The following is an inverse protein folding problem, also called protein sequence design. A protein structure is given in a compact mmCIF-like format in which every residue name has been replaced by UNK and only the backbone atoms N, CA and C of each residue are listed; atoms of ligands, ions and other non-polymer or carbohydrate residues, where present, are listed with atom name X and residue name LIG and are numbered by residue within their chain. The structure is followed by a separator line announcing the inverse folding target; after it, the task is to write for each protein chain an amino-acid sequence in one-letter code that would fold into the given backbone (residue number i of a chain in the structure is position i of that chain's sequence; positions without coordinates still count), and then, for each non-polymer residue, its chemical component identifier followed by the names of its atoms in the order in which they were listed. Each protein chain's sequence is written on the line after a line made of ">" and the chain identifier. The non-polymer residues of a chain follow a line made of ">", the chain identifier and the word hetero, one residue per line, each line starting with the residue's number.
data_IF_283369299851
#
_entry.id   IF_283369299851
#
_cell.length_a   1.000
_cell.length_b   1.000
_cell.length_c   1.000
_cell.angle_alpha   90.00
_cell.angle_beta   90.00
_cell.angle_gamma   90.00
#
_symmetry.space_group_name_H-M   'P 1'
#
loop_
_entity.id
_entity.type
_entity.pdbx_description
1 polymer ?
#
# COMPACT_ATOMS: atom_id res chain seq x y z
N UNK A 1 14.60 -6.38 1.61
CA UNK A 1 14.68 -7.43 1.90
C UNK A 1 14.77 -7.96 2.99
N UNK A 2 14.42 -8.85 3.88
CA UNK A 2 14.77 -9.33 5.00
C UNK A 2 15.72 -10.52 4.50
N UNK A 3 16.91 -10.83 5.28
CA UNK A 3 17.59 -11.79 5.47
C UNK A 3 17.37 -13.32 4.94
N UNK A 4 16.28 -13.95 5.82
CA UNK A 4 15.46 -15.06 5.19
C UNK A 4 15.09 -15.07 3.94
N UNK A 5 14.01 -14.19 3.26
CA UNK A 5 13.87 -13.96 2.28
C UNK A 5 14.75 -14.14 0.91
N UNK A 6 16.27 -13.21 1.56
CA UNK A 6 17.53 -13.29 0.13
C UNK A 6 17.71 -14.88 0.55
N UNK A 7 17.89 -15.23 1.71
CA UNK A 7 18.16 -17.01 1.24
C UNK A 7 17.47 -17.89 0.86
N UNK A 8 16.16 -17.27 0.45
CA UNK A 8 15.05 -18.36 0.12
C UNK A 8 14.57 -19.58 1.13
N UNK A 9 14.91 -18.87 2.27
CA UNK A 9 14.13 -19.69 3.49
C UNK A 9 12.96 -19.56 3.52
N UNK A 10 11.89 -20.52 3.81
CA UNK A 10 10.49 -19.70 4.43
C UNK A 10 10.45 -18.44 5.03
N UNK A 11 9.27 -18.06 4.85
CA UNK A 11 9.03 -16.92 5.82
C UNK A 11 7.81 -16.96 6.10
N UNK A 12 7.78 -15.69 7.36
CA UNK A 12 6.46 -15.75 8.22
C UNK A 12 6.32 -13.82 8.56
N UNK A 13 5.38 -13.43 9.25
CA UNK A 13 5.30 -12.55 9.47
C UNK A 13 6.48 -11.58 10.00
N UNK A 14 7.27 -12.45 10.21
CA UNK A 14 8.84 -11.24 10.93
C UNK A 14 9.48 -10.90 9.87
N UNK A 15 9.05 -10.83 8.68
CA UNK A 15 9.49 -10.39 7.26
C UNK A 15 9.24 -8.66 7.01
N UNK A 16 7.68 -9.09 8.07
CA UNK A 16 7.18 -7.32 7.71
C UNK A 16 7.32 -6.23 8.91
N UNK A 17 8.25 -7.00 10.55
CA UNK A 17 8.82 -6.14 11.09
C UNK A 17 10.39 -5.90 10.90
N UNK A 18 10.93 -6.42 9.74
CA UNK A 18 12.10 -6.41 9.50
C UNK A 18 11.85 -4.92 8.79
N UNK A 19 10.99 -5.19 7.39
CA UNK A 19 10.69 -3.75 6.59
C UNK A 19 10.39 -2.68 7.70
N UNK A 20 9.26 -3.09 8.41
CA UNK A 20 9.12 -1.86 9.20
C UNK A 20 10.44 -0.93 9.82
N UNK A 21 11.19 -1.95 10.62
CA UNK A 21 12.53 -1.22 10.98
C UNK A 21 13.37 -0.55 10.03
N UNK A 22 13.81 -0.78 9.01
CA UNK A 22 14.05 -0.75 7.84
C UNK A 22 13.68 0.78 7.43
N UNK A 23 11.96 1.04 7.20
CA UNK A 23 11.33 2.44 7.21
C UNK A 23 11.52 3.27 8.00
N UNK A 24 11.45 2.71 9.66
CA UNK A 24 11.71 3.76 10.48
C UNK A 24 13.11 3.85 10.52
N UNK A 25 14.27 3.73 10.02
CA UNK A 25 15.47 3.93 9.77
C UNK A 25 15.63 4.88 8.84
N UNK A 26 14.90 4.56 7.69
CA UNK A 26 14.93 5.66 6.35
C UNK A 26 14.32 7.09 6.93
N UNK A 27 13.26 6.63 7.39
CA UNK A 27 12.35 8.24 8.40
C UNK A 27 13.28 9.14 8.99
N UNK A 28 14.04 8.30 10.02
CA UNK A 28 14.97 8.98 10.78
C UNK A 28 16.22 9.85 9.96
N UNK A 29 16.99 8.94 9.84
CA UNK A 29 18.00 9.20 9.25
C UNK A 29 18.34 9.73 7.67
N UNK A 30 17.15 9.67 6.87
CA UNK A 30 16.49 10.48 5.28
C UNK A 30 17.61 9.34 4.04
N UNK A 31 17.75 8.07 4.52
CA UNK A 31 18.04 7.01 3.71
C UNK A 31 17.89 6.02 4.74
N UNK A 32 18.10 4.71 3.31
CA UNK A 32 18.06 3.51 3.76
C UNK A 32 19.41 2.74 4.71
N UNK A 33 18.78 2.19 5.71
CA UNK A 33 19.82 1.52 6.69
C UNK A 33 21.26 0.66 5.85
N UNK A 34 20.65 0.13 4.64
CA UNK A 34 21.67 -0.92 4.00
C UNK A 34 22.20 0.07 2.67
N UNK A 35 23.25 0.69 2.27
CA UNK A 35 23.43 0.99 1.14
C UNK A 35 24.75 0.69 0.61
N UNK A 36 25.43 -0.19 -0.40
CA UNK A 36 26.32 0.04 -1.02
C UNK A 36 26.59 0.17 -2.89
N UNK A 37 27.88 0.08 -3.10
CA UNK A 37 28.19 0.31 -4.56
C UNK A 37 27.27 -0.96 -5.88
N UNK A 38 26.90 -1.81 -5.21
CA UNK A 38 26.19 -2.71 -5.92
C UNK A 38 25.46 -3.67 -4.77
N UNK A 39 24.73 -4.09 -5.99
CA UNK A 39 23.80 -5.03 -4.96
C UNK A 39 24.15 -6.03 -4.00
N UNK A 40 24.79 -7.17 -4.90
CA UNK A 40 25.82 -8.33 -4.05
C UNK A 40 26.55 -7.96 -2.79
N UNK A 41 27.13 -6.84 -2.70
CA UNK A 41 27.68 -5.49 -1.50
C UNK A 41 26.56 -5.54 -0.29
N UNK A 42 25.37 -4.78 -0.84
CA UNK A 42 24.06 -4.56 -0.10
C UNK A 42 23.70 -6.12 0.05
N UNK A 43 23.22 -7.10 -0.30
CA UNK A 43 23.06 -8.35 0.45
C UNK A 43 23.84 -8.98 1.14
N UNK A 44 25.06 -8.82 0.69
CA UNK A 44 26.04 -9.22 1.87
C UNK A 44 26.26 -8.10 2.89
N UNK A 45 25.96 -6.91 3.44
CA UNK A 45 25.76 -6.24 4.67
C UNK A 45 24.09 -6.97 5.31
N UNK A 46 23.68 -7.04 4.35
CA UNK A 46 21.79 -7.58 5.08
C UNK A 46 22.02 -9.14 5.59
N UNK A 47 22.77 -9.60 4.69
CA UNK A 47 23.23 -11.42 5.50
C UNK A 47 23.60 -11.37 6.68
N UNK A 48 24.56 -10.30 7.08
CA UNK A 48 25.63 -9.77 8.46
C UNK A 48 24.42 -9.53 9.79
N UNK A 49 23.16 -9.00 9.29
CA UNK A 49 22.78 -8.70 10.40
C UNK A 49 21.99 -10.10 11.44
N UNK A 50 22.21 -9.58 12.99
CA UNK A 50 21.14 -10.40 13.43
C UNK A 50 19.87 -9.89 13.60
N UNK A 51 18.64 -10.22 13.30
CA UNK A 51 17.36 -9.91 13.20
C UNK A 51 17.23 -11.12 14.35
N UNK A 52 16.70 -10.12 15.08
CA UNK A 52 15.55 -11.23 16.25
C UNK A 52 14.53 -10.30 16.27
N UNK A 53 13.75 -12.51 15.84
CA UNK A 53 12.18 -12.62 15.87
C UNK A 53 11.83 -11.87 16.87
N UNK A 54 10.78 -10.70 16.87
CA UNK A 54 9.56 -10.14 17.60
C UNK A 54 8.51 -11.31 18.32
N UNK A 55 8.82 -12.30 19.43
CA UNK A 55 8.05 -13.13 19.66
C UNK A 55 6.46 -12.68 20.00
N UNK A 56 6.45 -12.08 20.51
CA UNK A 56 4.69 -11.26 20.65
C UNK A 56 4.59 -10.56 19.69
N UNK A 57 4.99 -10.51 18.53
CA UNK A 57 4.43 -9.55 17.28
C UNK A 57 4.17 -8.16 17.26
N UNK A 58 3.37 -7.53 17.10
CA UNK A 58 2.99 -5.95 17.44
C UNK A 58 3.07 -5.25 18.66
N UNK A 59 2.62 -6.48 20.11
CA UNK A 59 2.08 -5.94 21.21
C UNK A 59 3.82 -5.60 21.98
N UNK A 60 4.88 -6.34 21.92
CA UNK A 60 5.93 -5.83 21.77
C UNK A 60 6.30 -4.59 21.69
N UNK A 61 6.26 -4.15 20.13
CA UNK A 61 6.24 -2.92 19.76
C UNK A 61 5.58 -1.73 20.25
N UNK A 62 4.46 -1.96 20.44
CA UNK A 62 3.84 -0.75 21.07
C UNK A 62 3.86 -0.45 22.24
N UNK A 63 5.03 -1.46 23.01
CA UNK A 63 5.12 -1.20 24.98
C UNK A 63 6.81 -0.38 24.96
N UNK A 64 7.24 -0.38 23.46
CA UNK A 64 8.68 -0.11 23.31
C UNK A 64 8.92 1.43 23.82
N UNK A 65 10.05 2.30 24.18
CA UNK A 65 10.04 2.88 24.90
C UNK A 65 9.88 4.48 23.89
N UNK A 66 10.37 3.93 22.18
CA UNK A 66 9.97 4.91 21.15
C UNK A 66 8.93 5.33 20.84
N UNK A 67 7.73 4.65 21.41
CA UNK A 67 6.34 4.64 21.17
C UNK A 67 5.57 5.32 22.60
N UNK A 68 6.49 5.65 24.05
CA UNK A 68 6.00 5.86 24.52
C UNK A 68 4.75 7.37 25.51
N UNK A 69 4.91 7.88 23.94
CA UNK A 69 4.00 8.97 23.71
C UNK A 69 2.93 8.80 23.00
N UNK A 70 2.76 7.64 22.39
CA UNK A 70 1.34 7.50 21.57
C UNK A 70 0.70 6.35 22.53
N UNK A 71 -0.96 6.83 22.55
CA UNK A 71 -2.05 6.18 22.58
C UNK A 71 -2.18 5.74 21.86
N UNK A 72 -2.38 3.98 21.65
CA UNK A 72 -2.89 3.00 20.60
C UNK A 72 -3.89 3.15 20.30
N UNK A 73 -4.62 3.48 21.55
CA UNK A 73 -6.48 3.56 21.58
C UNK A 73 -7.03 4.92 20.66
N UNK A 74 -6.27 5.81 21.01
CA UNK A 74 -6.44 7.24 20.38
C UNK A 74 -6.43 7.24 18.88
N UNK A 75 -4.56 6.46 18.42
CA UNK A 75 -4.66 6.46 16.86
C UNK A 75 -5.45 5.31 16.32
N UNK A 76 -6.07 4.64 16.65
CA UNK A 76 -7.09 3.51 16.24
C UNK A 76 -8.20 3.98 16.27
N UNK A 77 -8.67 5.18 16.99
CA UNK A 77 -10.12 5.87 16.79
C UNK A 77 -9.38 7.03 16.38
N UNK A 78 -8.72 7.64 15.76
CA UNK A 78 -8.24 8.22 14.69
C UNK A 78 -8.24 9.55 15.26
N UNK A 79 -8.55 9.92 16.91
CA UNK A 79 -8.33 10.92 17.83
C UNK A 79 -7.09 11.81 17.65
N UNK A 80 -5.94 11.30 17.71
CA UNK A 80 -4.77 11.53 17.21
C UNK A 80 -4.75 12.30 16.17
N UNK A 81 -3.89 13.99 16.46
CA UNK A 81 -4.24 14.76 15.51
C UNK A 81 -2.76 14.42 14.49
N UNK A 82 -2.63 14.23 12.85
CA UNK A 82 -1.34 13.84 12.37
C UNK A 82 -0.55 15.32 12.31
N UNK A 83 0.64 14.91 12.57
CA UNK A 83 1.81 15.98 12.71
C UNK A 83 2.11 16.60 11.62
N UNK A 84 1.63 16.20 10.55
CA UNK A 84 2.05 16.45 8.91
C UNK A 84 0.33 16.26 8.53
N UNK A 85 0.33 17.78 8.36
CA UNK A 85 -1.23 17.71 7.59
C UNK A 85 -1.28 18.05 6.13
N UNK A 86 -1.33 17.68 4.90
CA UNK A 86 -0.83 18.07 3.45
C UNK A 86 -2.10 18.89 3.66
N UNK A 87 -1.40 19.87 2.59
CA UNK A 87 -2.48 21.15 2.02
C UNK A 87 -3.25 20.70 0.62
N UNK A 88 -4.43 20.41 0.49
CA UNK A 88 -5.28 20.04 -0.50
C UNK A 88 -6.54 21.58 -1.33
N UNK A 89 -6.03 21.86 -2.66
CA UNK A 89 -6.41 22.91 -3.31
C UNK A 89 -7.96 22.63 -3.77
N UNK A 90 -8.06 21.32 -4.10
CA UNK A 90 -9.71 21.34 -4.47
C UNK A 90 -9.54 19.95 -4.16
N UNK A 91 -11.07 19.09 -4.59
CA UNK A 91 -11.57 17.61 -4.79
C UNK A 91 -10.45 17.02 -5.75
N UNK A 92 -9.77 17.30 -6.96
CA UNK A 92 -9.17 16.74 -8.18
C UNK A 92 -7.34 17.05 -8.06
N UNK A 93 -7.33 17.81 -6.43
CA UNK A 93 -5.94 18.08 -6.49
C UNK A 93 -4.84 16.98 -6.73
N UNK A 94 -3.99 16.82 -8.03
CA UNK A 94 -2.91 15.95 -7.92
C UNK A 94 -1.63 16.54 -7.47
N UNK A 95 -1.50 17.42 -7.18
CA UNK A 95 0.04 18.51 -7.12
C UNK A 95 1.07 17.82 -6.11
N UNK A 96 0.15 16.49 -5.07
CA UNK A 96 0.76 15.96 -4.19
C UNK A 96 1.76 14.25 -5.36
N UNK A 97 1.40 14.29 -6.48
CA UNK A 97 1.56 13.46 -7.13
C UNK A 97 2.51 13.56 -7.91
N UNK A 98 3.78 12.68 -8.45
CA UNK A 98 4.61 13.44 -9.53
C UNK A 98 4.03 13.74 -10.99
N UNK A 99 4.50 14.83 -11.48
CA UNK A 99 4.03 14.88 -12.67
C UNK A 99 4.53 14.47 -14.01
N UNK A 100 5.01 13.16 -13.63
CA UNK A 100 5.90 12.51 -14.89
C UNK A 100 4.08 11.90 -15.44
N UNK A 101 3.96 11.28 -14.06
CA UNK A 101 2.17 10.70 -14.48
C UNK A 101 0.77 11.12 -14.56
N UNK A 102 1.00 12.76 -13.56
CA UNK A 102 -0.34 13.87 -14.13
C UNK A 102 -0.13 14.50 -15.44
N UNK A 103 1.07 13.96 -16.41
CA UNK A 103 0.65 14.67 -17.40
C UNK A 103 0.52 13.39 -18.33
N UNK A 104 0.28 12.47 -18.12
CA UNK A 104 -0.04 11.25 -18.83
C UNK A 104 -1.64 11.42 -18.72
N UNK A 105 -1.87 11.18 -20.11
CA UNK A 105 -3.40 11.16 -20.68
C UNK A 105 -3.87 9.90 -19.89
N UNK A 106 -4.60 10.01 -19.12
CA UNK A 106 -5.74 8.86 -18.73
C UNK A 106 -6.23 8.01 -19.55
N UNK A 107 -5.92 6.74 -20.41
CA UNK A 107 -6.10 6.36 -21.36
C UNK A 107 -5.69 4.86 -20.86
N UNK A 108 -6.51 3.71 -21.00
CA UNK A 108 -6.24 2.16 -21.38
C UNK A 108 -5.10 1.83 -22.46
N UNK A 109 -4.56 1.01 -21.88
CA UNK A 109 -3.03 0.42 -22.83
C UNK A 109 -4.55 -0.35 -23.52
N UNK A 110 -4.36 -0.40 -25.01
CA UNK A 110 -4.60 -1.21 -25.70
C UNK A 110 -3.99 -2.66 -25.37
N UNK A 111 -5.00 -3.87 -25.47
CA UNK A 111 -4.48 -5.37 -25.20
C UNK A 111 -4.60 -6.15 -26.40
N UNK A 112 -3.71 -6.71 -26.75
CA UNK A 112 -3.46 -7.51 -28.05
C UNK A 112 -3.79 -8.74 -27.99
N UNK A 113 -4.13 -9.31 -26.33
CA UNK A 113 -4.48 -10.43 -26.09
C UNK A 113 -6.21 -10.83 -26.12
N UNK A 114 -6.35 -11.36 -27.49
CA UNK A 114 -7.89 -12.09 -27.19
C UNK A 114 -7.75 -13.20 -26.11
N UNK A 115 -8.09 -12.85 -24.89
CA UNK A 115 -8.71 -13.67 -24.00
C UNK A 115 -9.53 -14.71 -24.35
N UNK A 116 -9.29 -15.74 -25.04
CA UNK A 116 -10.49 -16.87 -25.28
C UNK A 116 -11.00 -17.76 -23.95
N UNK A 117 -12.24 -17.23 -23.77
CA UNK A 117 -13.06 -17.69 -22.63
C UNK A 117 -12.87 -19.32 -22.94
N UNK A 118 -12.28 -19.63 -23.73
CA UNK A 118 -12.45 -21.42 -23.97
C UNK A 118 -11.60 -21.87 -22.73
N UNK A 119 -12.46 -21.89 -21.33
CA UNK A 119 -11.77 -22.77 -20.24
C UNK A 119 -12.53 -22.13 -18.91
N UNK A 120 -12.49 -22.94 -17.97
CA UNK A 120 -12.60 -22.30 -16.76
C UNK A 120 -12.19 -20.64 -16.75
N UNK A 121 -13.21 -19.88 -16.00
CA UNK A 121 -12.55 -18.98 -15.97
C UNK A 121 -11.99 -17.93 -14.69
N UNK A 122 -10.67 -17.80 -15.34
CA UNK A 122 -9.52 -17.54 -13.90
C UNK A 122 -10.34 -16.38 -13.00
N UNK A 123 -11.08 -15.84 -13.21
CA UNK A 123 -11.24 -14.62 -12.69
C UNK A 123 -12.71 -14.68 -12.07
N UNK A 124 -13.43 -15.74 -11.94
CA UNK A 124 -14.59 -16.42 -10.87
C UNK A 124 -14.47 -15.96 -9.85
N UNK A 125 -15.67 -15.30 -9.46
CA UNK A 125 -14.85 -14.25 -7.84
C UNK A 125 -14.02 -13.29 -7.32
N UNK A 126 -13.69 -12.88 -8.94
CA UNK A 126 -13.17 -11.24 -8.93
C UNK A 126 -13.38 -9.87 -8.64
N UNK A 127 -15.13 -10.23 -8.99
CA UNK A 127 -16.20 -8.94 -8.53
C UNK A 127 -16.32 -9.02 -7.28
N UNK A 128 -16.04 -7.68 -6.44
CA UNK A 128 -16.68 -7.25 -5.21
C UNK A 128 -17.09 -6.08 -4.83
N UNK A 129 -18.39 -6.01 -4.33
CA UNK A 129 -18.37 -4.72 -4.18
C UNK A 129 -18.42 -4.33 -2.16
N UNK A 130 -18.12 -3.48 -1.61
CA UNK A 130 -18.23 -3.93 -0.55
C UNK A 130 -19.31 -3.29 0.22
N UNK A 131 -20.03 -3.97 1.00
CA UNK A 131 -21.26 -3.75 1.86
C UNK A 131 -21.32 -2.23 2.05
N UNK A 132 -20.61 -1.40 2.93
CA UNK A 132 -20.59 -0.31 2.87
C UNK A 132 -21.06 0.63 1.63
N UNK A 133 -20.77 0.73 0.34
CA UNK A 133 -20.84 1.08 -0.59
C UNK A 133 -22.12 0.77 -1.22
N UNK A 134 -22.63 -0.53 -1.17
CA UNK A 134 -24.24 -1.51 -1.52
C UNK A 134 -24.95 0.21 0.13
N UNK A 135 -24.72 0.13 1.05
CA UNK A 135 -25.51 0.78 1.95
C UNK A 135 -25.26 1.97 1.53
N UNK A 136 -24.43 2.89 1.14
CA UNK A 136 -24.46 4.44 0.67
C UNK A 136 -24.90 4.86 -0.27
N UNK A 137 -25.41 3.16 -1.14
CA UNK A 137 -25.96 3.78 -2.88
C UNK A 137 -27.47 3.55 -2.13
N UNK A 138 -28.07 2.89 -1.22
CA UNK A 138 -29.61 2.67 -0.94
C UNK A 138 -29.99 4.20 -0.44
N UNK A 139 -29.22 5.10 0.08
CA UNK A 139 -30.01 6.05 0.98
C UNK A 139 -30.51 7.21 0.11
N UNK A 140 -31.47 7.96 0.43
CA UNK A 140 -32.27 8.33 -0.71
C UNK A 140 -31.47 10.55 -0.62
N UNK A 141 -30.67 10.45 -0.10
CA UNK A 141 -30.04 11.81 0.24
C UNK A 141 -28.52 11.52 -0.32
N UNK A 142 -27.76 10.71 -0.63
CA UNK A 142 -26.33 10.78 -1.15
C UNK A 142 -26.29 11.72 -1.86
N UNK A 143 -25.35 13.02 -1.57
CA UNK A 143 -24.55 12.99 -2.84
C UNK A 143 -23.45 12.33 -3.49
N UNK A 144 -23.87 11.11 -4.02
CA UNK A 144 -22.66 10.82 -5.08
C UNK A 144 -22.06 11.66 -6.22
N UNK A 145 -20.70 11.95 -5.55
CA UNK A 145 -20.00 11.99 -6.81
C UNK A 145 -20.10 10.92 -7.67
N UNK A 146 -20.73 10.62 -8.69
CA UNK A 146 -20.83 10.00 -9.83
C UNK A 146 -18.83 9.70 -10.45
N UNK A 147 -18.60 8.77 -9.98
CA UNK A 147 -17.30 8.75 -10.77
C UNK A 147 -17.56 8.66 -12.52
N UNK A 148 -17.19 9.86 -13.03
CA UNK A 148 -17.55 10.25 -14.33
C UNK A 148 -16.04 9.45 -14.94
N UNK A 149 -16.90 7.81 -15.55
CA UNK A 149 -15.84 7.21 -16.58
C UNK A 149 -15.42 8.10 -17.77
N UNK A 150 -13.91 8.25 -17.93
CA UNK A 150 -14.04 9.07 -19.42
C UNK A 150 -14.27 8.22 -20.14
N UNK A 151 -15.00 6.57 -20.30
CA UNK A 151 -15.30 5.66 -21.33
C UNK A 151 -16.46 6.48 -22.47
N UNK A 152 -15.93 6.86 -23.73
CA UNK A 152 -16.70 6.86 -24.73
C UNK A 152 -17.59 5.96 -24.67
N UNK A 153 -18.94 6.31 -24.63
CA UNK A 153 -19.92 5.35 -24.92
C UNK A 153 -19.92 4.29 -25.97
N UNK A 154 -19.19 3.56 -26.39
CA UNK A 154 -19.15 2.39 -27.00
C UNK A 154 -19.12 1.38 -26.45
N UNK A 155 -19.98 0.18 -26.24
CA UNK A 155 -20.15 -1.07 -25.56
C UNK A 155 -19.84 -1.68 -24.12
N UNK A 156 -20.50 -1.14 -23.47
CA UNK A 156 -21.01 -2.05 -22.52
C UNK A 156 -20.95 -3.72 -22.81
N UNK A 157 -20.04 -4.20 -22.43
CA UNK A 157 -20.24 -5.53 -22.43
C UNK A 157 -20.15 -6.03 -21.01
N UNK A 158 -21.40 -5.96 -20.37
CA UNK A 158 -21.33 -6.40 -18.82
C UNK A 158 -21.33 -7.93 -19.37
N UNK A 159 -20.38 -8.34 -18.23
CA UNK A 159 -20.09 -9.21 -18.04
C UNK A 159 -20.81 -9.98 -16.68
#
# INVERSE_FOLDING_TARGET
>A
MAPEILMRCGHGKAVDWWSLGALMFDMLTGGPPFTAENRKKTIDKILKVRFTSWPDDAEEIKQHPFFRHLDWNLVFARQLEPPFKPEMKSEEDASLFDTTFTKMTPVDSPCDSTFSLTGDNPFAGFTYVAPSVLEAMNQPDSQFTRARSPRKPHLCVFI
#
